data_IF_568097178887
#
_entry.id   IF_568097178887
#
_cell.length_a   1.000
_cell.length_b   1.000
_cell.length_c   1.000
_cell.angle_alpha   90.00
_cell.angle_beta   90.00
_cell.angle_gamma   90.00
#
_symmetry.space_group_name_H-M   'P 1'
#
loop_
_entity.id
_entity.type
_entity.pdbx_description
1 polymer ?
#
# COMPACT_ATOMS: atom_id res chain seq x y z
N UNK A 1 -35.32 60.86 17.54
CA UNK A 1 -36.29 59.47 17.65
C UNK A 1 -36.83 58.95 16.26
N UNK A 2 -35.79 59.19 15.31
CA UNK A 2 -36.19 58.67 13.43
C UNK A 2 -35.30 57.71 13.06
N UNK A 3 -34.69 56.87 14.11
CA UNK A 3 -33.73 55.75 13.62
C UNK A 3 -33.80 54.40 13.41
N UNK A 4 -35.13 54.21 14.39
CA UNK A 4 -35.30 52.36 14.03
C UNK A 4 -36.80 51.70 13.32
N UNK A 5 -36.70 52.46 12.51
CA UNK A 5 -37.58 52.38 10.76
C UNK A 5 -36.87 51.45 10.01
N UNK A 6 -35.73 51.19 10.03
CA UNK A 6 -34.73 51.48 8.59
C UNK A 6 -34.43 49.47 8.47
N UNK A 7 -34.75 49.02 10.15
CA UNK A 7 -33.58 48.25 10.18
C UNK A 7 -34.69 47.33 9.66
N UNK A 8 -35.91 47.26 10.37
CA UNK A 8 -37.42 46.62 10.23
C UNK A 8 -37.08 46.38 8.65
N UNK A 9 -37.27 47.19 7.75
CA UNK A 9 -37.76 47.49 6.16
C UNK A 9 -36.89 46.18 5.61
N UNK A 10 -35.52 46.54 5.93
CA UNK A 10 -34.67 45.38 5.29
C UNK A 10 -34.79 43.19 5.53
N UNK A 11 -35.72 43.47 7.10
CA UNK A 11 -35.42 41.81 7.32
C UNK A 11 -37.38 41.54 6.32
N UNK A 12 -37.90 42.45 5.54
CA UNK A 12 -38.63 41.86 5.07
C UNK A 12 -38.27 41.93 3.68
N UNK A 13 -37.47 41.32 3.05
CA UNK A 13 -36.94 40.98 1.84
C UNK A 13 -36.15 39.94 1.70
N UNK A 14 -36.71 38.87 2.41
CA UNK A 14 -35.74 37.47 2.43
C UNK A 14 -36.80 36.61 1.19
N UNK A 15 -36.05 37.20 -0.20
CA UNK A 15 -36.44 36.68 -1.48
C UNK A 15 -36.35 34.90 -0.90
N UNK A 16 -37.52 34.02 -1.47
CA UNK A 16 -37.45 32.72 -1.49
C UNK A 16 -36.77 32.15 -2.20
N UNK A 17 -35.70 31.47 -2.04
CA UNK A 17 -34.79 30.79 -3.07
C UNK A 17 -35.45 29.99 -4.67
N UNK A 18 -34.71 30.25 -5.60
CA UNK A 18 -35.32 29.45 -6.84
C UNK A 18 -35.28 27.97 -6.43
N UNK A 19 -35.80 26.98 -6.04
CA UNK A 19 -35.85 25.64 -6.14
C UNK A 19 -34.99 25.13 -6.88
N UNK A 20 -34.66 25.28 -8.38
CA UNK A 20 -33.67 24.91 -9.18
C UNK A 20 -32.48 25.54 -8.59
N UNK A 21 -32.38 26.54 -8.35
CA UNK A 21 -30.91 27.31 -7.80
C UNK A 21 -30.34 26.31 -7.07
N UNK A 22 -30.97 26.35 -5.65
CA UNK A 22 -30.90 25.25 -4.90
C UNK A 22 -30.39 23.97 -5.16
N UNK A 23 -30.90 23.28 -6.18
CA UNK A 23 -30.88 22.21 -6.63
C UNK A 23 -29.30 21.95 -7.20
N UNK A 24 -28.87 23.04 -8.44
CA UNK A 24 -27.68 23.16 -9.33
C UNK A 24 -26.91 23.43 -8.09
N UNK A 25 -26.57 24.30 -7.25
CA UNK A 25 -25.95 24.20 -5.89
C UNK A 25 -25.48 23.12 -5.32
N UNK A 26 -26.63 22.25 -4.96
CA UNK A 26 -26.38 20.77 -4.44
C UNK A 26 -25.70 19.82 -4.83
N UNK A 27 -25.85 20.26 -6.71
CA UNK A 27 -25.36 19.32 -7.57
C UNK A 27 -23.98 19.61 -7.67
N UNK A 28 -23.09 20.72 -7.58
CA UNK A 28 -22.64 21.77 -7.73
C UNK A 28 -21.69 21.15 -6.18
N UNK A 29 -22.05 20.92 -5.16
CA UNK A 29 -21.15 20.77 -3.90
C UNK A 29 -21.29 19.15 -4.05
N UNK A 30 -22.18 18.41 -4.61
CA UNK A 30 -21.65 17.09 -4.52
C UNK A 30 -20.75 16.81 -5.50
N UNK A 31 -20.55 17.10 -6.72
CA UNK A 31 -19.45 17.36 -7.93
C UNK A 31 -18.14 17.74 -7.16
N UNK A 32 -18.00 18.43 -5.98
CA UNK A 32 -16.71 18.73 -5.13
C UNK A 32 -16.46 18.03 -4.24
N UNK A 33 -17.64 17.40 -3.32
CA UNK A 33 -17.15 16.54 -2.30
C UNK A 33 -16.30 15.11 -3.62
N UNK A 34 -17.57 14.79 -4.74
CA UNK A 34 -16.79 13.54 -4.90
C UNK A 34 -15.14 13.71 -6.00
N UNK A 35 -14.90 14.93 -6.04
CA UNK A 35 -13.27 15.37 -6.72
C UNK A 35 -12.62 15.25 -5.42
N UNK A 36 -12.86 16.08 -4.24
CA UNK A 36 -12.04 15.54 -3.46
C UNK A 36 -11.99 14.05 -2.63
N UNK A 37 -12.89 13.75 -2.71
CA UNK A 37 -12.32 12.51 -2.58
C UNK A 37 -11.88 11.22 -2.84
N UNK A 38 -12.22 12.01 -4.36
CA UNK A 38 -11.07 11.17 -5.59
C UNK A 38 -9.63 11.11 -5.72
N UNK A 39 -9.47 12.54 -5.39
CA UNK A 39 -8.32 13.50 -5.27
C UNK A 39 -7.35 14.13 -4.18
N UNK A 40 -8.12 14.25 -3.32
CA UNK A 40 -7.43 14.93 -2.12
C UNK A 40 -5.86 14.57 -1.93
N UNK A 41 -5.53 15.48 -1.51
CA UNK A 41 -3.73 15.24 -0.72
C UNK A 41 -3.43 15.59 0.34
N UNK A 42 -4.21 16.20 0.95
CA UNK A 42 -3.86 16.58 2.53
C UNK A 42 -3.33 15.57 3.39
N UNK A 43 -3.57 14.12 3.43
CA UNK A 43 -3.10 13.51 3.94
C UNK A 43 -1.67 12.88 3.06
N UNK A 44 -0.31 13.34 3.48
CA UNK A 44 0.67 12.81 2.75
C UNK A 44 1.16 11.38 3.24
N UNK A 45 0.67 10.20 2.16
CA UNK A 45 1.45 9.02 2.34
C UNK A 45 2.71 9.28 2.75
N UNK A 46 3.54 8.56 3.86
CA UNK A 46 4.62 8.18 4.19
C UNK A 46 5.63 7.27 3.18
N UNK A 47 5.92 8.02 1.99
CA UNK A 47 6.83 6.35 1.01
C UNK A 47 8.13 5.88 2.01
N UNK A 48 8.84 6.55 2.60
CA UNK A 48 9.99 6.33 3.26
C UNK A 48 9.88 5.18 4.69
N UNK A 49 8.69 5.58 4.98
CA UNK A 49 7.91 4.94 6.06
C UNK A 49 7.92 3.36 5.57
N UNK A 50 6.69 3.06 4.49
CA UNK A 50 7.04 1.99 3.74
C UNK A 50 8.00 1.49 3.03
N UNK A 51 9.00 1.76 2.80
CA UNK A 51 10.32 1.52 1.93
C UNK A 51 11.22 0.50 3.26
N UNK A 52 11.05 1.42 4.68
CA UNK A 52 11.90 0.88 5.60
C UNK A 52 11.35 -0.57 5.87
N UNK A 53 9.48 -0.66 5.85
CA UNK A 53 8.78 -1.68 6.04
C UNK A 53 9.01 -2.70 5.28
N UNK A 54 9.16 -2.31 4.27
CA UNK A 54 9.16 -3.74 3.14
C UNK A 54 10.74 -4.02 2.88
N UNK A 55 11.68 -3.15 2.75
CA UNK A 55 13.24 -3.45 2.77
C UNK A 55 13.55 -4.95 3.03
N UNK A 56 14.16 -6.26 2.54
CA UNK A 56 14.32 -7.24 3.03
C UNK A 56 16.16 -7.36 2.87
N UNK A 57 16.72 -6.62 2.77
CA UNK A 57 18.35 -6.22 2.47
C UNK A 57 18.82 -7.10 3.38
N UNK A 58 18.78 -6.92 4.58
CA UNK A 58 19.49 -6.93 6.17
C UNK A 58 18.40 -8.02 6.80
N UNK A 59 18.56 -9.29 7.00
CA UNK A 59 17.51 -9.74 8.41
C UNK A 59 19.00 -10.70 8.67
N UNK A 60 18.92 -10.22 10.04
CA UNK A 60 19.71 -11.03 10.82
C UNK A 60 19.27 -12.78 11.39
N UNK A 61 17.91 -13.13 11.46
CA UNK A 61 17.07 -13.98 11.80
C UNK A 61 17.70 -15.09 10.49
N UNK A 62 18.49 -15.12 9.60
CA UNK A 62 19.40 -16.25 8.97
C UNK A 62 21.04 -16.37 9.23
N UNK A 63 21.26 -15.41 10.15
CA UNK A 63 22.89 -15.67 10.23
C UNK A 63 22.67 -16.70 11.41
N UNK A 64 22.05 -16.53 11.89
CA UNK A 64 22.35 -17.50 13.13
C UNK A 64 21.78 -19.46 12.68
N UNK A 65 21.23 -19.38 11.80
CA UNK A 65 20.85 -20.38 11.32
C UNK A 65 22.34 -21.30 10.39
N UNK A 66 22.87 -19.95 9.83
CA UNK A 66 24.12 -20.48 8.85
C UNK A 66 25.46 -20.78 10.32
N UNK A 67 25.39 -19.70 11.39
CA UNK A 67 26.13 -20.38 12.52
C UNK A 67 26.03 -21.27 13.36
N UNK A 68 24.77 -22.00 13.64
CA UNK A 68 24.63 -23.42 13.90
C UNK A 68 24.99 -23.92 12.87
N UNK A 69 24.50 -24.20 11.40
CA UNK A 69 25.00 -25.18 10.44
C UNK A 69 26.82 -25.09 10.33
N UNK A 70 27.64 -23.81 10.46
CA UNK A 70 28.66 -23.75 10.79
C UNK A 70 29.38 -24.91 11.81
N UNK A 71 28.99 -24.69 12.69
CA UNK A 71 29.01 -25.53 13.92
C UNK A 71 29.41 -26.89 14.02
N UNK A 72 28.29 -27.59 13.27
CA UNK A 72 27.89 -28.66 12.93
C UNK A 72 29.24 -29.39 11.52
N UNK A 73 29.19 -28.56 10.49
CA UNK A 73 30.13 -28.56 9.67
C UNK A 73 31.75 -28.51 10.23
N UNK A 74 31.94 -28.13 11.43
CA UNK A 74 33.28 -27.80 11.77
C UNK A 74 33.68 -29.38 12.96
N UNK A 75 32.68 -29.83 13.43
CA UNK A 75 32.37 -30.65 14.32
C UNK A 75 32.58 -31.99 13.58
N UNK A 76 31.87 -32.42 11.93
CA UNK A 76 32.15 -33.40 11.20
C UNK A 76 33.47 -33.11 10.93
N UNK A 77 34.30 -32.02 10.42
CA UNK A 77 35.37 -31.79 9.85
C UNK A 77 36.19 -32.25 10.78
N UNK A 78 36.21 -32.09 12.46
CA UNK A 78 37.01 -32.64 13.59
C UNK A 78 37.27 -33.98 14.02
N UNK A 79 35.49 -34.63 13.30
CA UNK A 79 35.56 -36.33 13.81
C UNK A 79 35.88 -37.14 12.93
N UNK A 80 35.75 -36.34 11.42
CA UNK A 80 35.90 -37.26 9.85
C UNK A 80 37.17 -37.74 9.84
N UNK A 81 37.81 -39.30 10.01
CA UNK A 81 38.90 -39.48 9.79
C UNK A 81 39.93 -39.33 8.37
N UNK A 82 41.13 -39.87 8.48
CA UNK A 82 41.73 -39.28 7.20
C UNK A 82 41.04 -39.91 6.11
N UNK A 83 39.96 -41.48 6.26
CA UNK A 83 39.75 -42.35 5.45
C UNK A 83 38.10 -41.95 4.90
N UNK A 84 37.34 -41.91 5.35
CA UNK A 84 35.94 -41.09 4.83
C UNK A 84 36.00 -40.79 3.16
N UNK A 85 35.64 -41.04 2.62
CA UNK A 85 35.37 -41.18 0.99
C UNK A 85 34.70 -39.52 1.01
N UNK A 86 34.92 -38.78 -0.26
CA UNK A 86 34.54 -37.55 -0.43
C UNK A 86 32.75 -37.70 -0.74
N UNK A 87 32.07 -38.97 -1.53
CA UNK A 87 30.66 -39.16 -1.04
C UNK A 87 29.87 -39.36 0.35
N UNK A 88 30.45 -40.03 1.15
CA UNK A 88 30.13 -40.34 2.75
C UNK A 88 30.28 -39.20 3.60
N UNK A 89 30.99 -38.24 3.83
CA UNK A 89 31.10 -36.64 3.91
C UNK A 89 30.37 -36.22 3.43
N UNK A 90 30.18 -35.61 2.20
CA UNK A 90 29.32 -34.92 1.53
C UNK A 90 27.63 -35.65 2.13
N UNK A 91 27.08 -36.46 1.96
CA UNK A 91 25.87 -37.61 2.09
C UNK A 91 25.44 -36.75 3.74
N UNK A 92 26.79 -37.39 4.93
CA UNK A 92 26.17 -36.65 6.03
C UNK A 92 26.53 -35.00 6.39
N UNK A 93 26.68 -34.42 5.27
CA UNK A 93 26.50 -33.03 5.32
C UNK A 93 25.49 -32.58 4.43
N UNK A 94 24.87 -33.34 3.76
CA UNK A 94 23.65 -32.98 3.35
C UNK A 94 22.73 -33.14 3.79
N UNK A 95 22.84 -34.29 4.85
CA UNK A 95 21.47 -34.50 5.94
C UNK A 95 21.67 -33.81 6.70
N UNK A 96 22.82 -33.12 7.52
CA UNK A 96 22.57 -32.61 8.80
C UNK A 96 22.33 -30.79 8.04
N UNK A 97 22.72 -30.57 6.51
CA UNK A 97 22.09 -29.23 6.09
C UNK A 97 20.83 -29.42 5.93
N UNK A 98 20.02 -30.22 5.38
CA UNK A 98 18.88 -30.88 5.40
C UNK A 98 17.88 -30.76 7.09
N UNK A 99 18.68 -30.95 7.79
CA UNK A 99 17.89 -31.13 8.87
C UNK A 99 18.31 -29.87 10.02
N UNK A 100 19.08 -28.75 9.60
CA UNK A 100 19.40 -27.61 10.74
C UNK A 100 18.80 -26.28 9.88
N UNK A 101 19.38 -26.52 8.43
CA UNK A 101 18.75 -25.20 7.64
C UNK A 101 17.24 -25.57 7.07
N UNK A 102 17.17 -26.67 6.60
CA UNK A 102 15.71 -26.38 5.65
C UNK A 102 14.54 -25.97 7.02
N UNK A 103 14.59 -26.78 7.96
CA UNK A 103 13.24 -26.74 9.07
C UNK A 103 13.44 -25.53 9.78
N UNK A 104 14.77 -24.90 9.94
CA UNK A 104 14.50 -23.52 10.47
C UNK A 104 14.36 -22.29 9.38
N UNK A 105 14.47 -22.95 8.33
CA UNK A 105 14.23 -21.54 7.31
C UNK A 105 13.05 -21.94 6.79
N UNK A 106 12.30 -22.67 6.79
CA UNK A 106 11.21 -22.85 6.98
C UNK A 106 10.20 -21.93 8.31
N UNK A 107 10.64 -22.52 9.75
CA UNK A 107 10.27 -21.67 10.52
C UNK A 107 10.00 -19.91 10.36
N UNK A 108 11.29 -19.53 9.95
CA UNK A 108 11.50 -17.93 9.83
C UNK A 108 10.81 -17.30 8.84
N UNK A 109 10.86 -18.62 8.09
CA UNK A 109 9.81 -17.93 6.40
C UNK A 109 8.32 -17.38 6.93
N UNK A 110 7.91 -18.48 7.85
CA UNK A 110 6.44 -18.63 8.38
C UNK A 110 6.71 -17.13 9.02
N UNK A 111 7.65 -16.93 10.16
CA UNK A 111 7.90 -15.61 11.01
C UNK A 111 7.67 -14.22 10.36
N UNK A 112 8.82 -14.40 9.11
CA UNK A 112 8.77 -13.46 8.38
C UNK A 112 7.45 -12.93 7.68
N UNK A 113 6.95 -13.90 7.61
CA UNK A 113 5.82 -13.75 6.30
C UNK A 113 4.31 -12.85 7.29
N UNK A 114 4.30 -13.75 8.39
CA UNK A 114 3.33 -12.88 9.38
C UNK A 114 3.67 -11.44 9.75
N UNK A 115 5.00 -11.66 10.53
CA UNK A 115 5.66 -9.71 10.78
C UNK A 115 5.29 -9.32 9.29
N UNK A 116 5.67 -9.76 8.03
CA UNK A 116 5.88 -8.26 7.17
C UNK A 116 4.71 -8.36 6.59
N UNK A 117 3.92 -9.11 6.26
CA UNK A 117 2.59 -8.79 5.84
C UNK A 117 1.61 -8.31 6.53
N UNK A 118 1.46 -8.63 7.84
CA UNK A 118 0.65 -7.84 9.15
C UNK A 118 1.16 -6.45 9.07
N UNK A 119 2.37 -6.16 8.87
CA UNK A 119 2.95 -4.72 8.95
C UNK A 119 2.03 -3.72 7.73
N UNK A 120 2.43 -4.50 6.50
CA UNK A 120 1.86 -3.83 5.73
C UNK A 120 0.52 -3.65 5.11
N UNK A 121 -0.36 -4.44 5.47
CA UNK A 121 -1.87 -4.69 5.89
C UNK A 121 -2.11 -3.59 7.10
N UNK A 122 -1.43 -3.16 7.89
CA UNK A 122 -1.57 -2.32 9.03
C UNK A 122 -1.15 -0.93 8.50
N UNK A 123 0.18 -0.89 7.41
CA UNK A 123 -0.15 0.58 7.49
C UNK A 123 -1.31 0.81 6.18
N UNK A 124 -1.20 -0.26 5.29
CA UNK A 124 -2.64 0.11 4.37
C UNK A 124 -3.89 0.70 5.18
N UNK A 125 -4.27 0.03 6.39
CA UNK A 125 -5.52 0.50 6.81
C UNK A 125 -5.49 1.26 8.03
N UNK A 126 -4.04 1.85 8.40
CA UNK A 126 -3.95 2.78 9.31
C UNK A 126 -3.72 4.13 8.55
N UNK A 127 -3.03 4.17 7.88
CA UNK A 127 -1.92 5.51 7.24
C UNK A 127 -2.62 5.81 5.79
N UNK A 128 -3.32 4.96 5.34
CA UNK A 128 -3.80 5.44 3.97
C UNK A 128 -5.36 4.94 3.56
N UNK A 129 -6.31 5.07 4.94
CA UNK A 129 -7.70 4.93 5.19
C UNK A 129 -7.84 6.50 4.90
N UNK A 130 -7.46 7.22 5.18
CA UNK A 130 -7.42 9.06 4.94
C UNK A 130 -7.02 9.52 3.55
N UNK A 131 -6.12 8.67 2.87
CA UNK A 131 -5.50 8.91 1.56
C UNK A 131 -6.74 8.95 0.25
N UNK A 132 -7.03 9.80 -0.21
CA UNK A 132 -7.62 9.75 -1.57
C UNK A 132 -7.43 8.20 -2.50
N UNK A 133 -8.50 7.26 -3.18
CA UNK A 133 -7.83 6.47 -3.73
C UNK A 133 -6.91 6.63 -4.92
N UNK A 134 -6.96 7.93 -6.01
CA UNK A 134 -6.26 8.12 -6.52
C UNK A 134 -4.44 8.10 -6.11
N UNK A 135 -4.41 8.99 -4.55
CA UNK A 135 -3.52 9.10 -4.25
C UNK A 135 -2.56 7.86 -3.81
N UNK A 136 -3.50 6.47 -3.13
CA UNK A 136 -3.23 5.50 -2.72
C UNK A 136 -2.85 4.48 -4.29
N UNK A 137 -3.54 4.57 -5.18
CA UNK A 137 -2.86 4.18 -6.10
C UNK A 137 -1.59 4.69 -6.96
N UNK A 138 -1.22 5.24 -6.68
CA UNK A 138 0.18 6.40 -7.04
C UNK A 138 1.14 5.93 -5.70
N UNK A 139 1.04 5.59 -4.76
CA UNK A 139 1.53 5.40 -3.80
C UNK A 139 2.32 4.04 -3.87
N UNK A 140 0.96 3.01 -3.60
CA UNK A 140 1.23 1.30 -4.02
C UNK A 140 1.87 1.02 -5.27
N UNK A 141 1.65 1.76 -6.52
CA UNK A 141 2.30 1.15 -7.20
C UNK A 141 3.49 2.01 -7.23
N UNK A 142 4.49 2.76 -6.27
CA UNK A 142 5.61 2.79 -5.89
C UNK A 142 5.87 1.57 -4.92
N UNK A 143 5.76 1.17 -4.56
CA UNK A 143 5.21 0.27 -3.62
C UNK A 143 5.63 -1.53 -4.49
N UNK A 144 4.60 -1.50 -5.36
CA UNK A 144 4.97 -2.87 -6.33
C UNK A 144 6.09 -2.41 -6.79
N UNK A 145 6.60 -1.57 -7.78
CA UNK A 145 7.97 -1.32 -8.28
C UNK A 145 9.09 -1.50 -7.45
N UNK A 146 8.91 -1.57 -5.66
CA UNK A 146 10.79 -1.37 -5.03
C UNK A 146 10.31 -3.22 -5.06
N UNK A 147 9.15 -3.89 -4.85
CA UNK A 147 9.36 -4.90 -4.55
C UNK A 147 9.68 -5.98 -5.57
N UNK A 148 9.08 -5.25 -6.55
CA UNK A 148 9.50 -5.97 -8.09
C UNK A 148 10.78 -6.15 -8.25
N UNK A 149 11.65 -4.86 -7.87
CA UNK A 149 12.76 -4.86 -7.62
C UNK A 149 13.54 -5.54 -6.94
N UNK A 150 13.21 -5.74 -6.02
CA UNK A 150 13.99 -6.70 -4.53
C UNK A 150 13.54 -8.46 -5.31
N UNK A 151 12.53 -8.46 -5.59
CA UNK A 151 12.10 -10.40 -6.40
C UNK A 151 13.40 -9.95 -7.31
N UNK A 152 13.55 -9.09 -8.31
CA UNK A 152 14.39 -9.95 -9.36
C UNK A 152 15.91 -10.02 -8.82
N UNK A 153 16.20 -9.19 -7.72
CA UNK A 153 17.52 -9.15 -7.18
C UNK A 153 17.78 -10.50 -6.38
N UNK A 154 16.70 -10.85 -5.90
CA UNK A 154 17.19 -12.43 -5.27
C UNK A 154 16.53 -13.77 -5.81
N UNK A 155 16.15 -13.63 -7.06
CA UNK A 155 15.79 -14.43 -8.51
C UNK A 155 17.03 -14.30 -9.33
N UNK A 156 17.51 -13.52 -9.42
CA UNK A 156 19.12 -13.04 -10.48
C UNK A 156 19.81 -13.64 -9.40
N UNK A 157 20.48 -13.52 -8.01
CA UNK A 157 21.04 -14.43 -7.30
C UNK A 157 20.86 -15.92 -7.30
N UNK A 158 19.83 -16.27 -6.97
CA UNK A 158 19.56 -17.78 -6.62
C UNK A 158 20.04 -18.27 -8.43
N UNK A 159 20.01 -17.55 -9.13
CA UNK A 159 20.31 -18.35 -10.26
C UNK A 159 21.87 -18.21 -10.39
N UNK A 160 22.27 -17.24 -10.28
CA UNK A 160 24.22 -16.96 -9.60
C UNK A 160 24.35 -18.20 -9.05
N UNK A 161 23.63 -18.18 -8.01
CA UNK A 161 24.05 -19.68 -6.48
C UNK A 161 24.06 -21.02 -7.42
N UNK A 162 22.94 -21.01 -7.95
CA UNK A 162 22.95 -22.30 -8.54
C UNK A 162 23.76 -22.69 -9.44
N UNK A 163 24.68 -21.40 -10.19
CA UNK A 163 25.83 -22.02 -11.12
C UNK A 163 26.91 -22.41 -10.26
N UNK A 164 27.77 -21.01 -9.26
CA UNK A 164 28.06 -21.75 -8.21
C UNK A 164 28.50 -23.16 -7.94
N UNK A 165 27.25 -23.36 -7.48
CA UNK A 165 26.81 -24.61 -6.75
C UNK A 165 27.67 -25.68 -7.48
N UNK A 166 27.11 -25.60 -8.72
CA UNK A 166 27.47 -26.69 -9.94
C UNK A 166 28.88 -26.94 -9.89
N UNK A 167 29.95 -25.30 -10.11
CA UNK A 167 30.66 -25.34 -10.22
C UNK A 167 31.65 -26.09 -9.00
N UNK A 168 31.50 -25.77 -8.18
CA UNK A 168 31.78 -25.70 -6.71
C UNK A 168 31.51 -27.31 -6.80
N UNK A 169 30.52 -28.02 -6.67
CA UNK A 169 30.41 -29.50 -6.55
C UNK A 169 31.22 -30.09 -7.45
N UNK A 170 31.51 -29.76 -9.03
CA UNK A 170 32.61 -30.41 -9.87
C UNK A 170 33.68 -30.11 -9.21
N UNK A 171 34.20 -28.91 -8.72
CA UNK A 171 35.91 -28.39 -7.92
C UNK A 171 35.80 -30.30 -6.92
N UNK A 172 34.94 -30.07 -6.17
CA UNK A 172 35.11 -30.61 -5.18
C UNK A 172 35.13 -32.78 -5.28
N UNK A 173 34.47 -32.74 -6.43
CA UNK A 173 34.55 -33.79 -7.21
C UNK A 173 36.10 -34.25 -7.83
N UNK A 174 36.76 -33.38 -8.46
CA UNK A 174 38.03 -33.41 -9.08
C UNK A 174 38.98 -32.98 -7.82
N UNK A 175 39.23 -32.42 -6.98
CA UNK A 175 39.82 -32.59 -5.61
C UNK A 175 39.97 -33.99 -5.36
N UNK A 176 38.64 -34.48 -4.96
CA UNK A 176 38.67 -35.61 -4.65
C UNK A 176 39.11 -37.08 -5.30
N UNK A 177 39.01 -36.98 -6.74
CA UNK A 177 39.58 -37.79 -7.46
C UNK A 177 41.32 -37.58 -7.47
N UNK A 178 41.92 -36.62 -7.11
CA UNK A 178 43.34 -36.28 -7.18
C UNK A 178 44.25 -37.26 -6.76
N UNK A 179 45.43 -37.40 -7.46
CA UNK A 179 46.39 -38.53 -7.35
C UNK A 179 46.99 -38.73 -5.50
N UNK A 180 46.79 -37.03 -5.37
CA UNK A 180 47.37 -36.71 -4.28
C UNK A 180 46.20 -36.33 -3.30
N UNK A 181 45.40 -37.06 -2.98
CA UNK A 181 44.60 -36.90 -2.25
C UNK A 181 44.74 -36.07 -1.10
N UNK A 182 45.43 -36.59 -0.14
CA UNK A 182 46.04 -36.14 1.38
C UNK A 182 46.63 -34.84 0.94
N UNK A 183 47.38 -34.38 0.37
CA UNK A 183 47.61 -33.17 0.13
C UNK A 183 46.99 -31.70 -0.19
N UNK A 184 45.59 -32.63 -0.67
CA UNK A 184 44.78 -31.79 -1.23
C UNK A 184 43.56 -31.58 -0.42
N UNK A 185 43.24 -32.55 0.79
CA UNK A 185 41.99 -32.28 1.97
C UNK A 185 41.98 -31.21 2.54
N UNK A 186 42.56 -30.58 2.66
CA UNK A 186 41.74 -29.13 3.10
C UNK A 186 41.22 -28.16 2.33
N UNK A 187 42.02 -28.24 0.63
CA UNK A 187 41.27 -27.61 -0.44
C UNK A 187 39.73 -28.29 -0.84
N UNK A 188 39.67 -29.48 -0.38
CA UNK A 188 38.19 -30.70 -0.30
C UNK A 188 37.58 -29.75 0.55
N UNK A 189 37.59 -30.24 1.98
CA UNK A 189 37.20 -29.29 3.18
C UNK A 189 36.37 -27.53 2.44
N UNK A 190 37.41 -26.88 2.30
CA UNK A 190 37.29 -25.20 1.75
C UNK A 190 36.18 -25.27 0.50
N UNK A 191 36.15 -25.88 -0.44
CA UNK A 191 35.44 -26.67 -1.46
C UNK A 191 33.67 -26.90 -0.82
N UNK A 192 33.68 -27.63 0.01
CA UNK A 192 32.63 -28.38 0.85
C UNK A 192 32.12 -27.11 1.80
N UNK A 193 32.76 -26.10 2.18
CA UNK A 193 32.33 -25.20 3.32
C UNK A 193 31.99 -24.31 2.33
N UNK A 194 32.35 -23.95 1.14
CA UNK A 194 31.90 -22.58 -0.07
C UNK A 194 30.18 -23.48 -0.79
N UNK A 195 30.58 -24.38 -0.58
CA UNK A 195 29.70 -24.91 -1.63
C UNK A 195 28.31 -24.81 -0.57
N UNK A 196 28.18 -25.39 0.54
CA UNK A 196 27.24 -25.26 1.93
C UNK A 196 26.70 -23.51 1.60
N UNK A 197 27.61 -22.71 1.65
CA UNK A 197 27.26 -21.30 2.00
C UNK A 197 26.51 -20.95 0.65
N UNK A 198 27.10 -21.45 -0.48
CA UNK A 198 26.07 -20.77 -1.45
C UNK A 198 24.87 -22.01 -1.25
N UNK A 199 24.69 -23.44 -1.33
CA UNK A 199 23.11 -23.50 -0.64
C UNK A 199 22.37 -22.87 0.38
N UNK A 200 22.91 -22.55 1.33
CA UNK A 200 22.63 -21.55 2.15
C UNK A 200 22.13 -20.23 1.92
N UNK A 201 22.51 -19.61 1.27
CA UNK A 201 22.25 -18.12 0.16
C UNK A 201 21.44 -18.43 -0.72
N UNK A 202 21.08 -19.39 -1.79
CA UNK A 202 20.09 -19.74 -2.32
C UNK A 202 19.01 -20.25 -1.76
N UNK A 203 19.11 -20.78 -0.55
CA UNK A 203 17.89 -21.11 0.14
C UNK A 203 17.24 -19.79 1.04
N UNK A 204 17.76 -19.00 1.60
CA UNK A 204 17.60 -17.65 1.98
C UNK A 204 16.95 -16.87 0.78
N UNK A 205 17.65 -16.47 -0.49
CA UNK A 205 16.88 -15.85 -1.76
C UNK A 205 15.50 -16.17 -2.13
N UNK A 206 15.34 -18.04 -1.96
CA UNK A 206 14.22 -18.59 -2.32
C UNK A 206 12.99 -18.28 -1.85
N UNK A 207 13.41 -18.39 -0.22
CA UNK A 207 12.45 -17.43 0.53
C UNK A 207 12.11 -16.48 0.67
N UNK A 208 12.78 -15.27 0.71
CA UNK A 208 12.63 -13.67 0.34
C UNK A 208 11.99 -13.63 -0.62
N UNK A 209 12.50 -14.23 -1.93
CA UNK A 209 11.64 -14.12 -3.22
C UNK A 209 10.26 -14.49 -3.00
N UNK A 210 9.70 -15.33 -2.41
CA UNK A 210 8.11 -16.10 -1.78
C UNK A 210 8.06 -14.83 -0.98
N UNK A 211 8.03 -14.87 0.30
CA UNK A 211 7.58 -13.35 0.66
C UNK A 211 7.41 -11.95 0.16
N UNK A 212 8.78 -11.64 -0.78
CA UNK A 212 8.15 -10.44 -1.45
C UNK A 212 6.88 -10.82 -2.39
N UNK A 213 6.90 -12.09 -3.28
CA UNK A 213 5.79 -12.15 -4.00
C UNK A 213 4.47 -12.13 -3.04
N UNK A 214 4.34 -13.01 -2.08
CA UNK A 214 2.81 -12.24 -1.12
C UNK A 214 2.86 -10.86 -0.66
N UNK A 215 3.45 -10.03 -0.55
CA UNK A 215 3.30 -8.74 -0.27
C UNK A 215 3.32 -7.98 -1.79
N UNK A 216 3.36 -8.47 -2.29
CA UNK A 216 2.82 -8.02 -3.53
C UNK A 216 1.86 -8.24 -4.10
N UNK A 217 1.27 -9.71 -3.92
CA UNK A 217 -0.41 -10.00 -3.54
C UNK A 217 -1.20 -8.70 -2.99
N UNK A 218 -0.88 -8.67 -1.58
CA UNK A 218 -1.56 -7.78 -0.61
C UNK A 218 -1.54 -6.70 -1.20
N UNK A 219 -0.38 -5.82 -1.51
CA UNK A 219 -0.18 -4.61 -2.90
C UNK A 219 -0.95 -4.65 -3.88
N UNK A 220 -1.52 -5.46 -4.50
CA UNK A 220 -2.43 -5.60 -5.57
C UNK A 220 -3.30 -6.06 -5.43
N UNK A 221 -3.97 -6.58 -4.26
CA UNK A 221 -5.54 -6.45 -4.06
C UNK A 221 -5.86 -5.07 -3.61
N UNK A 222 -4.80 -4.47 -2.39
CA UNK A 222 -5.49 -3.00 -2.42
C UNK A 222 -5.37 -2.26 -3.45
N UNK A 223 -4.22 -1.78 -4.46
CA UNK A 223 -4.56 -1.56 -5.61
C UNK A 223 -5.57 -1.46 -6.43
N UNK A 224 -5.97 -2.96 -6.53
CA UNK A 224 -7.50 -3.20 -7.53
C UNK A 224 -8.45 -2.74 -7.11
N UNK A 225 -8.44 -2.65 -5.26
CA UNK A 225 -9.45 -2.13 -4.69
C UNK A 225 -9.84 -0.15 -5.03
N UNK A 226 -8.55 0.34 -4.61
CA UNK A 226 -8.97 1.73 -4.83
C UNK A 226 -8.93 2.50 -6.05
N UNK A 227 -8.04 1.40 -7.35
CA UNK A 227 -8.73 1.68 -8.50
C UNK A 227 -9.88 1.50 -9.15
N UNK A 228 -10.72 0.34 -8.40
CA UNK A 228 -12.22 0.49 -8.54
C UNK A 228 -13.27 1.46 -7.79
N UNK A 229 -12.96 2.11 -6.98
CA UNK A 229 -12.97 2.82 -6.07
C UNK A 229 -12.87 4.54 -7.18
N UNK A 230 -11.96 4.59 -7.51
CA UNK A 230 -11.44 6.02 -8.06
C UNK A 230 -11.99 5.72 -9.51
N UNK A 231 -12.51 4.63 -10.33
CA UNK A 231 -13.37 4.46 -11.15
C UNK A 231 -14.98 4.79 -11.39
N UNK A 232 -15.29 4.18 -10.13
CA UNK A 232 -16.94 4.49 -9.49
C UNK A 232 -17.19 6.01 -9.00
N UNK A 233 -16.17 6.91 -8.39
CA UNK A 233 -15.85 7.91 -8.16
C UNK A 233 -15.96 9.43 -9.08
N UNK A 234 -15.21 8.65 -10.42
CA UNK A 234 -14.75 9.36 -11.95
C UNK A 234 -16.48 9.23 -12.25
N UNK A 235 -17.28 7.96 -12.42
CA UNK A 235 -18.44 8.21 -13.08
C UNK A 235 -19.43 8.82 -12.16
N UNK A 236 -19.40 8.80 -10.99
CA UNK A 236 -20.32 9.58 -10.11
C UNK A 236 -20.13 11.12 -10.28
N UNK A 237 -19.11 11.34 -10.53
CA UNK A 237 -18.79 12.68 -11.12
C UNK A 237 -19.14 13.11 -12.31
N UNK A 238 -19.19 11.91 -13.25
CA UNK A 238 -19.73 12.51 -14.54
C UNK A 238 -21.17 12.74 -14.74
N UNK A 239 -21.73 11.45 -13.84
CA UNK A 239 -23.42 11.99 -14.07
C UNK A 239 -23.60 12.90 -12.98
N UNK A 240 -22.92 13.56 -12.42
CA UNK A 240 -23.60 15.00 -11.50
C UNK A 240 -22.95 15.95 -12.36
N UNK A 241 -22.10 15.95 -13.21
CA UNK A 241 -21.74 16.68 -14.29
C UNK A 241 -22.25 17.10 -15.35
N UNK A 242 -23.39 16.07 -16.18
CA UNK A 242 -24.54 15.74 -16.91
C UNK A 242 -25.71 16.87 -16.52
N UNK A 243 -26.12 16.29 -14.82
CA UNK A 243 -27.21 17.22 -14.34
C UNK A 243 -26.90 18.74 -14.43
N UNK A 244 -25.64 19.17 -14.22
CA UNK A 244 -25.62 20.26 -13.37
C UNK A 244 -25.60 21.61 -14.45
N UNK A 245 -25.97 22.47 -14.12
CA UNK A 245 -25.95 23.82 -15.23
C UNK A 245 -25.08 24.84 -14.98
N UNK A 246 -24.23 25.07 -15.34
CA UNK A 246 -22.80 26.09 -14.59
C UNK A 246 -23.60 27.48 -15.06
N UNK A 247 -24.37 27.61 -15.76
CA UNK A 247 -24.99 28.69 -16.09
C UNK A 247 -25.62 29.36 -14.63
N UNK A 248 -26.09 28.31 -13.86
CA UNK A 248 -26.42 28.58 -12.82
C UNK A 248 -26.18 28.79 -11.16
N UNK A 249 -24.61 28.49 -11.71
CA UNK A 249 -23.53 28.61 -10.35
C UNK A 249 -22.73 29.81 -10.31
N UNK A 250 -23.00 31.06 -10.44
CA UNK A 250 -22.67 32.36 -10.69
C UNK A 250 -21.69 32.98 -9.46
N UNK A 251 -20.83 32.55 -9.02
CA UNK A 251 -19.34 33.09 -8.17
C UNK A 251 -19.28 33.78 -6.72
N UNK A 252 -20.33 33.78 -5.77
CA UNK A 252 -19.95 33.39 -4.79
C UNK A 252 -19.72 32.46 -3.15
N UNK A 253 -20.25 31.44 -4.35
CA UNK A 253 -20.24 30.22 -3.91
C UNK A 253 -18.45 29.66 -3.10
N UNK A 254 -17.96 29.93 -4.10
CA UNK A 254 -15.97 29.55 -4.18
C UNK A 254 -15.85 30.45 -2.73
N UNK A 255 -16.29 31.34 -2.05
CA UNK A 255 -15.94 31.32 -0.31
C UNK A 255 -16.46 31.24 0.30
N UNK A 256 -17.48 29.38 0.03
CA UNK A 256 -18.13 29.32 1.30
C UNK A 256 -17.62 27.63 0.93
N UNK A 257 -16.45 27.68 0.27
CA UNK A 257 -15.84 26.00 0.30
C UNK A 257 -15.00 25.59 1.20
N UNK A 258 -14.76 26.52 2.71
CA UNK A 258 -14.43 26.29 4.08
C UNK A 258 -15.52 25.42 4.57
N UNK A 259 -16.72 25.85 3.95
CA UNK A 259 -17.59 24.80 5.22
C UNK A 259 -18.11 23.29 4.86
N UNK A 260 -17.67 23.16 3.57
CA UNK A 260 -17.78 21.74 3.21
C UNK A 260 -16.51 20.82 3.90
N UNK A 261 -17.11 20.07 4.91
CA UNK A 261 -16.19 19.48 5.85
C UNK A 261 -16.01 17.68 4.96
N UNK A 262 -14.98 17.61 4.45
CA UNK A 262 -15.19 16.31 3.38
C UNK A 262 -14.69 15.12 4.23
N UNK A 263 -13.80 15.35 5.29
CA UNK A 263 -13.67 14.43 6.16
C UNK A 263 -15.39 13.94 6.88
N UNK A 264 -15.70 14.96 7.19
CA UNK A 264 -17.24 14.61 7.28
C UNK A 264 -18.18 13.66 6.58
N UNK A 265 -17.73 14.11 5.43
CA UNK A 265 -18.80 13.62 4.22
C UNK A 265 -18.15 12.25 3.67
N UNK A 266 -17.12 12.14 4.16
CA UNK A 266 -16.63 10.99 3.70
C UNK A 266 -17.01 9.77 4.92
N UNK A 267 -17.10 9.99 6.08
CA UNK A 267 -17.56 9.70 7.35
C UNK A 267 -19.18 9.14 7.03
N UNK A 268 -20.04 10.05 6.61
CA UNK A 268 -21.06 9.37 6.17
C UNK A 268 -21.85 8.07 5.38
N UNK A 269 -20.39 8.55 4.22
CA UNK A 269 -20.43 7.97 3.44
C UNK A 269 -20.05 6.37 3.71
N UNK A 270 -18.69 6.24 4.24
CA UNK A 270 -18.22 4.80 4.87
C UNK A 270 -19.42 4.57 5.70
N UNK A 271 -20.02 5.10 6.73
CA UNK A 271 -20.73 4.71 7.13
C UNK A 271 -22.11 4.14 6.37
N UNK A 272 -22.67 4.42 5.70
CA UNK A 272 -23.67 4.26 5.03
C UNK A 272 -23.38 2.90 4.10
N UNK A 273 -22.06 2.34 3.25
CA UNK A 273 -21.93 1.60 2.69
C UNK A 273 -21.15 0.53 3.54
N UNK A 274 -21.12 0.90 4.41
CA UNK A 274 -20.34 0.12 5.43
C UNK A 274 -18.63 -0.28 5.61
N UNK A 275 -17.97 0.53 4.58
CA UNK A 275 -16.61 0.54 4.43
C UNK A 275 -15.84 1.43 4.19
N UNK A 276 -14.64 1.41 3.81
CA UNK A 276 -14.05 2.48 3.35
C UNK A 276 -14.07 2.97 2.13
N UNK A 277 -14.98 4.25 1.48
CA UNK A 277 -14.71 4.36 0.00
C UNK A 277 -13.61 4.15 -0.93
N UNK A 278 -12.34 4.44 -0.13
CA UNK A 278 -11.18 4.58 -0.95
C UNK A 278 -10.63 3.13 -0.96
N UNK A 279 -11.13 2.43 -0.81
CA UNK A 279 -10.91 0.61 -0.61
C UNK A 279 -12.59 -0.22 -0.64
N UNK A 280 -13.06 0.32 -1.38
CA UNK A 280 -14.71 -0.40 -0.97
C UNK A 280 -15.23 -1.31 -2.56
N UNK A 281 -14.16 -1.23 -3.47
CA UNK A 281 -13.79 -2.48 -4.86
C UNK A 281 -14.93 -3.23 -5.23
N UNK A 282 -16.20 -2.80 -5.13
CA UNK A 282 -17.26 -3.59 -5.40
C UNK A 282 -18.32 -4.02 -4.75
N UNK A 283 -18.94 -2.55 -4.23
CA UNK A 283 -20.61 -2.67 -3.77
C UNK A 283 -21.43 -3.30 -4.62
N UNK A 284 -22.51 -3.49 -3.90
CA UNK A 284 -23.85 -3.73 -4.98
C UNK A 284 -24.42 -2.09 -5.28
N UNK A 285 -23.79 -0.66 -4.50
CA UNK A 285 -24.67 0.87 -4.73
C UNK A 285 -24.27 1.27 -6.07
N UNK A 286 -25.34 1.64 -6.84
CA UNK A 286 -25.25 1.81 -7.83
C UNK A 286 -24.72 3.58 -7.98
N UNK A 287 -24.40 4.24 -8.98
CA UNK A 287 -24.08 5.37 -9.17
C UNK A 287 -25.36 6.14 -8.68
N UNK A 288 -26.72 6.23 -9.32
CA UNK A 288 -27.57 6.91 -8.63
C UNK A 288 -28.06 6.99 -6.99
N UNK A 289 -27.58 5.34 -6.41
CA UNK A 289 -27.81 5.45 -5.18
C UNK A 289 -26.82 6.44 -4.58
N UNK A 290 -26.10 6.10 -5.21
CA UNK A 290 -24.67 7.45 -4.24
C UNK A 290 -25.20 8.90 -4.26
N UNK A 291 -25.51 9.13 -5.65
CA UNK A 291 -25.82 10.70 -5.94
C UNK A 291 -27.14 10.90 -4.84
N UNK A 292 -28.00 9.89 -4.78
CA UNK A 292 -29.24 10.41 -3.81
C UNK A 292 -28.53 10.51 -2.90
N UNK A 293 -27.83 9.74 -2.08
CA UNK A 293 -27.43 9.48 -0.58
C UNK A 293 -26.71 10.73 -0.59
N UNK A 294 -25.48 11.05 -1.47
CA UNK A 294 -25.21 12.47 -1.34
C UNK A 294 -25.54 13.67 -1.52
N UNK A 295 -26.90 14.13 -2.06
CA UNK A 295 -27.87 14.76 -2.45
C UNK A 295 -28.52 14.94 -0.74
N UNK A 296 -29.17 14.36 -0.12
CA UNK A 296 -29.31 13.73 1.23
C UNK A 296 -28.61 14.61 2.09
N UNK A 297 -27.04 13.87 2.69
CA UNK A 297 -26.48 14.13 3.04
C UNK A 297 -26.07 16.06 3.37
N UNK A 298 -25.90 16.07 1.81
CA UNK A 298 -25.41 17.82 2.02
C UNK A 298 -26.82 18.90 2.07
N UNK A 299 -27.99 18.47 2.35
CA UNK A 299 -29.22 19.07 1.91
C UNK A 299 -29.08 20.21 3.02
N UNK A 300 -29.01 20.35 3.78
CA UNK A 300 -29.04 20.83 5.13
C UNK A 300 -27.58 22.13 5.04
N UNK A 301 -26.70 21.31 4.54
CA UNK A 301 -25.43 22.27 4.23
C UNK A 301 -25.80 23.20 2.96
N UNK A 302 -26.72 22.63 1.75
CA UNK A 302 -26.68 23.21 0.90
C UNK A 302 -27.69 24.68 1.19
N UNK A 303 -28.63 24.16 1.61
CA UNK A 303 -29.75 25.51 2.71
C UNK A 303 -29.24 26.63 3.30
N UNK A 304 -28.11 25.96 4.28
CA UNK A 304 -27.62 26.92 5.37
C UNK A 304 -26.54 27.72 4.14
N UNK A 305 -25.80 27.64 3.16
CA UNK A 305 -25.09 28.21 2.37
C UNK A 305 -25.55 28.96 1.36
N UNK A 306 -26.88 28.60 1.30
CA UNK A 306 -27.81 29.34 0.32
C UNK A 306 -27.88 30.91 0.93
N UNK A 307 -28.59 30.72 2.25
CA UNK A 307 -29.37 31.61 3.56
C UNK A 307 -28.08 32.53 3.67
N UNK A 308 -26.57 31.81 3.76
CA UNK A 308 -25.66 32.52 4.25
C UNK A 308 -25.16 34.04 2.81
N UNK A 309 -25.22 33.29 1.51
CA UNK A 309 -25.34 33.93 0.64
C UNK A 309 -26.04 35.10 0.39
N UNK A 310 -27.33 34.49 0.55
CA UNK A 310 -28.49 35.69 0.45
C UNK A 310 -28.05 36.76 2.05
N UNK A 311 -28.00 36.53 2.67
CA UNK A 311 -27.53 37.73 4.27
C UNK A 311 -26.14 38.50 3.39
N UNK A 312 -25.22 37.99 2.96
CA UNK A 312 -24.06 38.89 2.87
C UNK A 312 -24.44 39.65 1.63
N UNK A 313 -25.18 38.69 0.59
CA UNK A 313 -25.85 39.74 -0.99
C UNK A 313 -26.67 40.62 -0.36
N UNK A 314 -27.77 40.72 0.42
CA UNK A 314 -28.39 42.19 0.76
C UNK A 314 -27.17 42.62 1.88
N UNK A 315 -26.26 42.35 2.61
CA UNK A 315 -25.94 43.63 3.40
C UNK A 315 -24.92 44.46 2.76
N UNK A 316 -24.40 43.50 1.19
CA UNK A 316 -23.39 44.23 0.64
C UNK A 316 -24.04 45.13 -1.04
N UNK A 317 -25.44 44.82 -0.79
CA UNK A 317 -26.16 45.20 -2.22
C UNK A 317 -26.53 46.77 -1.44
N UNK A 318 -26.98 47.02 -0.25
CA UNK A 318 -27.71 48.07 0.30
C UNK A 318 -26.79 49.32 0.22
N UNK A 319 -24.86 48.84 0.64
CA UNK A 319 -24.19 49.82 0.45
C UNK A 319 -24.11 50.48 -0.37
N UNK A 320 -24.41 49.73 -1.69
CA UNK A 320 -24.55 50.74 -2.98
C UNK A 320 -25.73 51.83 -3.49
N UNK A 321 -26.51 52.05 -2.90
CA UNK A 321 -27.84 52.64 -2.52
C UNK A 321 -27.47 54.00 -2.03
N UNK A 322 -26.08 54.51 -2.31
CA UNK A 322 -25.98 56.18 -2.58
C UNK A 322 -25.96 57.19 -3.76
#
# INVERSE_FOLDING_TARGET
MKDNNLNNQAQDLILQPSQKLIDNWKLWMAQEIINQLKTRTSVKANFEKIVTLVELSNLDDFDNIWDTFKNCFNEIKQKSSLVDSYSILKQKLDREFSNIVLDKIKDISTLLENKYCDRLEQYIADDLQKVSPGNVINFLKGVSKLLLFQRRKFEDNKSILAKKIKSVNQACINLSSSKDFKSEQQNVWNALNLLFQFKFKKERDLVLSKLVLKLLQITQAYYNSAQKSFLFLTNVEKSLKNKCSIKLISIPIFMYFETININYQQLLIDLWIGHNINYWGNGSVTVEEFEQKLMININDISQSLFYEFQLSFLENSIIKAK
#
